data_IF_268889965030
#
_entry.id   IF_268889965030
#
_cell.length_a   1.000
_cell.length_b   1.000
_cell.length_c   1.000
_cell.angle_alpha   90.00
_cell.angle_beta   90.00
_cell.angle_gamma   90.00
#
_symmetry.space_group_name_H-M   'P 1'
#
loop_
_entity.id
_entity.type
_entity.pdbx_description
1 polymer ?
#
# COMPACT_ATOMS: atom_id res chain seq x y z
N UNK A 1 1.16 -2.34 0.58
CA UNK A 1 0.06 -1.43 -0.04
C UNK A 1 -0.17 -0.28 1.29
N UNK A 2 0.12 -0.50 2.84
CA UNK A 2 0.36 0.47 3.60
C UNK A 2 1.30 1.56 3.20
N UNK A 3 2.50 0.70 2.51
CA UNK A 3 3.70 1.78 1.84
C UNK A 3 3.89 1.94 0.77
N UNK A 4 2.59 1.94 -0.13
CA UNK A 4 2.28 2.49 -1.27
C UNK A 4 1.06 3.82 -1.01
N UNK A 5 0.07 3.51 -0.03
CA UNK A 5 -0.60 4.35 0.55
C UNK A 5 -0.32 5.67 1.22
N UNK A 6 0.93 5.72 2.39
CA UNK A 6 1.47 6.38 2.63
C UNK A 6 2.98 6.72 2.34
N UNK A 7 3.49 6.12 0.81
CA UNK A 7 4.61 6.62 0.48
C UNK A 7 4.12 7.39 -0.73
N UNK A 8 3.89 6.71 -1.65
CA UNK A 8 3.34 7.19 -2.98
C UNK A 8 2.50 9.02 -3.35
N UNK A 9 2.80 9.80 -3.69
CA UNK A 9 2.69 11.19 -3.70
C UNK A 9 2.25 11.50 -5.17
N UNK A 10 1.26 11.50 -5.59
CA UNK A 10 0.14 11.35 -6.69
C UNK A 10 0.36 12.24 -7.34
N UNK A 11 0.38 13.78 -7.16
CA UNK A 11 1.54 14.59 -7.57
C UNK A 11 2.33 14.78 -8.66
N UNK A 12 3.34 14.03 -7.87
CA UNK A 12 4.44 13.51 -8.23
C UNK A 12 4.15 12.84 -9.37
N UNK A 13 3.42 11.62 -9.47
CA UNK A 13 3.50 10.45 -10.13
C UNK A 13 2.52 11.05 -11.76
N UNK A 14 1.44 12.05 -11.57
CA UNK A 14 1.09 12.88 -12.54
C UNK A 14 2.16 13.95 -13.16
N UNK A 15 3.13 14.15 -12.47
CA UNK A 15 4.26 15.30 -13.24
C UNK A 15 5.15 14.34 -14.28
N UNK A 16 5.54 13.06 -13.80
CA UNK A 16 6.15 11.92 -14.19
C UNK A 16 5.70 11.72 -15.35
N UNK A 17 4.58 10.76 -15.22
CA UNK A 17 3.88 10.26 -16.24
C UNK A 17 2.33 11.21 -16.50
N UNK A 18 2.53 12.25 -17.48
CA UNK A 18 1.49 13.41 -17.67
C UNK A 18 -0.19 13.07 -18.46
N UNK A 19 0.10 11.32 -18.82
CA UNK A 19 -1.16 11.33 -19.59
C UNK A 19 -1.49 10.01 -18.89
N UNK A 20 -1.49 10.23 -17.31
CA UNK A 20 -1.92 9.41 -16.51
C UNK A 20 -2.94 10.31 -15.82
N UNK A 21 -3.93 9.54 -14.84
CA UNK A 21 -4.75 10.11 -13.94
C UNK A 21 -4.70 9.17 -12.73
N UNK A 22 -3.75 9.64 -12.29
CA UNK A 22 -3.35 8.68 -10.91
C UNK A 22 -4.37 8.11 -10.19
N UNK A 23 -4.63 7.09 -9.51
CA UNK A 23 -5.54 7.02 -8.32
C UNK A 23 -5.12 5.94 -7.67
N UNK A 24 -5.38 6.36 -5.88
CA UNK A 24 -4.88 5.07 -4.89
C UNK A 24 -5.74 4.23 -4.30
N UNK A 25 -5.36 3.30 -4.76
CA UNK A 25 -6.28 2.08 -4.70
C UNK A 25 -6.20 1.09 -3.20
N UNK A 26 -4.94 1.88 -3.01
CA UNK A 26 -3.83 1.10 -1.85
C UNK A 26 -5.05 0.95 -0.60
N UNK A 27 -5.02 0.89 0.44
CA UNK A 27 -5.68 0.38 1.98
C UNK A 27 -4.32 0.14 3.22
N UNK A 28 -4.93 0.56 4.00
CA UNK A 28 -4.02 0.65 5.09
C UNK A 28 -3.90 -0.77 5.95
N UNK A 29 -2.52 -1.44 5.99
CA UNK A 29 -2.73 -2.95 6.56
C UNK A 29 -3.28 -4.12 5.46
N UNK A 30 -3.67 -3.55 4.14
CA UNK A 30 -4.52 -4.58 3.44
C UNK A 30 -4.24 -4.97 1.95
N UNK A 31 -3.43 -6.05 2.03
CA UNK A 31 -3.02 -6.49 0.45
C UNK A 31 -3.32 -6.26 -0.65
N UNK A 32 -3.18 -5.82 -1.94
CA UNK A 32 -4.06 -5.81 -2.81
C UNK A 32 -4.88 -7.24 -3.79
N UNK A 33 -4.42 -8.17 -3.52
CA UNK A 33 -4.82 -8.98 -4.53
C UNK A 33 -6.47 -9.38 -4.59
N UNK A 34 -7.24 -9.17 -3.83
CA UNK A 34 -9.48 -8.72 -4.24
C UNK A 34 -9.29 -7.83 -4.85
N UNK A 35 -8.73 -6.92 -4.89
CA UNK A 35 -8.85 -5.85 -6.16
C UNK A 35 -7.29 -6.06 -7.18
N UNK A 36 -6.58 -6.69 -6.93
CA UNK A 36 -6.39 -7.91 -8.53
C UNK A 36 -7.57 -8.22 -9.08
N UNK A 37 -7.70 -9.10 -8.83
CA UNK A 37 -9.30 -9.78 -8.99
C UNK A 37 -10.14 -9.39 -9.26
N UNK A 38 -10.48 -8.45 -8.75
CA UNK A 38 -11.85 -7.42 -9.03
C UNK A 38 -11.65 -6.63 -10.59
N UNK A 39 -10.26 -6.34 -10.60
CA UNK A 39 -10.28 -5.23 -11.73
C UNK A 39 -9.94 -6.66 -12.88
N UNK A 40 -9.61 -7.44 -12.39
CA UNK A 40 -9.40 -8.80 -13.53
C UNK A 40 -10.80 -9.57 -14.39
N UNK A 41 -11.59 -9.45 -13.81
CA UNK A 41 -13.11 -9.22 -13.76
C UNK A 41 -13.79 -8.18 -14.57
N UNK A 42 -13.34 -6.84 -14.15
CA UNK A 42 -13.42 -5.56 -15.24
C UNK A 42 -13.25 -5.64 -16.17
N UNK A 43 -14.02 -5.55 -17.40
CA UNK A 43 -13.76 -5.91 -18.43
C UNK A 43 -13.49 -4.40 -19.21
N UNK A 44 -13.67 -3.85 -18.69
CA UNK A 44 -13.37 -2.00 -19.06
C UNK A 44 -11.88 -1.29 -18.70
N UNK A 45 -11.50 -2.01 -17.62
CA UNK A 45 -10.01 -1.78 -16.96
C UNK A 45 -8.78 -1.71 -18.24
N UNK A 46 -8.22 -0.60 -18.65
CA UNK A 46 -6.88 -0.88 -19.63
C UNK A 46 -6.02 -0.20 -19.30
N UNK A 47 -6.09 0.44 -17.69
CA UNK A 47 -5.30 1.11 -16.81
C UNK A 47 -3.48 0.09 -16.88
N UNK A 48 -2.51 1.27 -16.28
CA UNK A 48 -1.43 0.48 -15.71
C UNK A 48 -1.84 0.37 -14.14
N UNK A 49 -1.37 -0.70 -13.50
CA UNK A 49 -1.50 -1.20 -12.27
C UNK A 49 0.17 -1.44 -11.27
N UNK A 50 0.30 -0.31 -10.59
CA UNK A 50 1.21 -0.97 -9.48
C UNK A 50 0.91 -1.33 -8.54
N UNK A 51 1.17 -2.93 -8.02
CA UNK A 51 1.15 -3.69 -7.36
C UNK A 51 2.15 -4.05 -5.92
N UNK A 52 1.76 -2.77 -5.17
CA UNK A 52 2.53 -3.08 -3.68
C UNK A 52 2.01 -4.67 -2.85
N UNK A 53 3.22 -5.75 -3.33
CA UNK A 53 3.02 -6.69 -2.78
C UNK A 53 4.59 -7.67 -2.58
N UNK A 54 4.63 -7.84 -1.04
CA UNK A 54 5.86 -8.82 -1.06
C UNK A 54 4.97 -10.38 -0.89
N UNK A 55 6.34 -11.32 -0.94
CA UNK A 55 5.84 -12.73 -1.26
C UNK A 55 5.30 -13.09 0.15
N UNK A 56 5.12 -12.46 1.15
CA UNK A 56 4.03 -12.98 2.37
C UNK A 56 2.66 -12.55 1.82
N UNK A 57 2.45 -11.49 1.28
CA UNK A 57 1.29 -10.83 1.12
C UNK A 57 0.68 -11.56 -0.34
N UNK A 58 1.53 -12.14 -1.19
CA UNK A 58 0.96 -13.31 -2.17
C UNK A 58 -0.01 -14.92 -1.02
N UNK A 59 0.22 -14.94 0.04
CA UNK A 59 -0.70 -15.81 0.24
C UNK A 59 -2.23 -15.91 0.69
N UNK A 60 -2.66 -17.10 0.43
CA UNK A 60 -3.94 -17.26 0.39
C UNK A 60 -4.56 -16.51 1.51
N UNK A 61 -4.55 -16.38 2.22
CA UNK A 61 -4.89 -15.89 3.74
C UNK A 61 -5.14 -14.35 3.72
N UNK A 62 -4.49 -13.83 2.67
CA UNK A 62 -4.08 -12.24 2.27
C UNK A 62 -5.32 -12.31 0.98
N UNK A 63 -5.65 -13.15 0.09
CA UNK A 63 -6.47 -12.60 -0.96
C UNK A 63 -7.54 -11.68 -0.20
N UNK A 64 -8.21 -12.15 0.04
CA UNK A 64 -9.35 -11.23 0.89
C UNK A 64 -9.67 -10.07 1.54
N UNK A 65 -8.15 -9.71 1.73
CA UNK A 65 -7.88 -8.31 2.50
C UNK A 65 -8.40 -7.43 2.21
N UNK A 66 -8.66 -6.86 0.30
CA UNK A 66 -9.66 -5.80 0.04
C UNK A 66 -11.05 -6.08 -0.35
N UNK A 67 -11.61 -7.16 0.05
CA UNK A 67 -12.79 -7.97 -0.54
C UNK A 67 -14.06 -6.91 0.11
N UNK A 68 -13.95 -6.79 1.27
CA UNK A 68 -15.03 -6.03 2.28
C UNK A 68 -15.37 -4.49 1.42
N UNK A 69 -13.96 -3.38 1.16
CA UNK A 69 -14.01 -2.49 0.39
C UNK A 69 -14.37 -2.85 -0.88
N UNK A 70 -13.91 -3.82 -1.78
CA UNK A 70 -14.41 -3.24 -3.28
C UNK A 70 -16.32 -3.79 -3.30
N UNK A 71 -16.82 -4.46 -2.67
CA UNK A 71 -18.04 -4.69 -2.12
C UNK A 71 -18.73 -3.35 -1.82
N UNK A 72 -17.79 -2.79 -0.92
CA UNK A 72 -18.56 -1.26 -0.63
C UNK A 72 -18.77 -0.47 -1.94
N UNK A 73 -17.71 -0.37 -2.02
CA UNK A 73 -17.63 0.50 -3.65
C UNK A 73 -18.75 -0.10 -4.77
N UNK A 74 -18.21 -1.63 -4.85
CA UNK A 74 -19.18 -1.82 -6.65
C UNK A 74 -20.80 -1.52 -5.80
N UNK A 75 -21.75 -2.23 -4.53
CA UNK A 75 -22.81 -2.56 -4.34
C UNK A 75 -23.53 -1.34 -3.58
N UNK A 76 -22.89 -0.70 -2.34
CA UNK A 76 -23.21 0.55 -1.73
C UNK A 76 -22.99 1.62 -1.89
N UNK A 77 -22.28 1.72 -2.79
CA UNK A 77 -21.55 3.45 -3.32
C UNK A 77 -22.20 4.22 -3.65
N UNK A 78 -23.14 4.95 -3.49
CA UNK A 78 -24.13 5.44 -4.17
C UNK A 78 -23.59 7.00 -4.80
N UNK A 79 -24.32 7.97 -5.78
CA UNK A 79 -24.27 9.09 -6.40
C UNK A 79 -24.38 10.15 -4.96
N UNK A 80 -25.76 10.01 -4.46
CA UNK A 80 -25.46 10.13 -3.32
C UNK A 80 -24.04 10.52 -2.44
N UNK A 81 -23.59 10.10 -1.73
CA UNK A 81 -22.93 9.46 -1.12
C UNK A 81 -21.29 10.33 -2.09
N UNK A 82 -21.63 10.15 -2.97
CA UNK A 82 -20.25 10.83 -3.93
C UNK A 82 -20.50 12.59 -3.90
N UNK A 83 -22.25 12.77 -3.54
CA UNK A 83 -22.11 14.44 -3.80
C UNK A 83 -22.24 14.84 -2.10
N UNK A 84 -22.42 13.84 -1.23
CA UNK A 84 -22.09 14.26 0.43
C UNK A 84 -20.40 14.34 0.41
N UNK A 85 -19.60 13.58 -0.03
CA UNK A 85 -18.34 13.66 0.33
C UNK A 85 -17.43 14.61 -0.71
N UNK A 86 -17.73 15.24 -1.84
CA UNK A 86 -17.41 16.14 -2.75
C UNK A 86 -18.06 17.63 -1.53
N UNK A 87 -18.87 18.03 -0.58
CA UNK A 87 -19.68 19.07 -0.21
C UNK A 87 -19.09 19.07 0.94
N UNK A 88 -18.72 17.38 1.64
CA UNK A 88 -18.18 17.76 3.05
C UNK A 88 -16.68 17.65 2.98
N UNK A 89 -16.04 17.17 2.00
CA UNK A 89 -14.12 17.21 2.08
C UNK A 89 -13.89 18.94 2.26
N UNK A 90 -14.52 19.56 1.90
CA UNK A 90 -14.03 21.18 1.82
C UNK A 90 -14.12 21.54 3.33
N UNK A 91 -15.23 20.91 3.74
CA UNK A 91 -15.88 21.74 5.12
C UNK A 91 -14.44 20.93 5.88
N UNK A 92 -14.00 19.72 5.92
CA UNK A 92 -13.46 19.37 6.80
C UNK A 92 -11.77 19.56 7.39
N UNK A 93 -11.78 20.36 5.89
CA UNK A 93 -10.16 20.74 6.00
C UNK A 93 -10.10 22.23 6.28
N UNK A 94 -11.19 22.79 6.50
CA UNK A 94 -11.05 24.27 7.10
C UNK A 94 -11.68 24.25 8.47
N UNK A 95 -12.44 22.92 9.02
CA UNK A 95 -13.38 23.12 10.26
C UNK A 95 -12.78 21.83 11.06
N UNK A 96 -11.81 21.65 11.83
CA UNK A 96 -11.22 20.89 12.82
C UNK A 96 -11.90 20.30 14.08
N UNK A 97 -13.54 20.34 13.95
CA UNK A 97 -14.46 20.39 14.42
C UNK A 97 -15.41 19.03 14.07
N UNK A 98 -15.22 19.37 12.50
CA UNK A 98 -15.84 17.83 11.76
C UNK A 98 -14.83 17.21 11.83
N UNK A 99 -13.48 16.95 11.95
CA UNK A 99 -12.31 16.19 12.33
C UNK A 99 -13.44 14.83 13.14
N UNK A 100 -13.09 13.53 12.74
CA UNK A 100 -13.91 12.37 13.63
C UNK A 100 -13.27 11.74 15.09
N UNK A 101 -11.84 12.27 14.90
CA UNK A 101 -11.20 12.12 16.59
C UNK A 101 -10.96 13.58 17.15
N UNK A 102 -11.29 15.05 16.69
CA UNK A 102 -10.80 16.15 17.15
C UNK A 102 -12.18 16.95 17.27
N UNK A 103 -13.24 16.38 17.11
CA UNK A 103 -14.52 16.80 17.02
C UNK A 103 -15.24 17.08 18.20
N UNK A 104 -16.18 17.60 18.85
CA UNK A 104 -17.17 17.91 20.06
C UNK A 104 -17.44 16.96 20.68
N UNK A 105 -18.09 15.62 20.03
CA UNK A 105 -18.04 14.05 20.51
C UNK A 105 -16.70 13.93 21.44
N UNK A 106 -15.84 13.41 20.48
CA UNK A 106 -14.68 13.21 21.40
C UNK A 106 -13.64 14.02 22.67
N UNK A 107 -14.03 15.34 22.21
CA UNK A 107 -13.61 16.47 23.27
C UNK A 107 -14.57 15.79 24.83
N UNK A 108 -15.79 15.87 24.59
CA UNK A 108 -16.93 16.07 25.47
C UNK A 108 -16.31 14.68 26.34
N UNK A 109 -16.36 13.90 25.75
CA UNK A 109 -15.99 12.11 25.85
C UNK A 109 -14.88 12.52 27.13
N UNK A 110 -13.58 13.00 26.35
CA UNK A 110 -12.55 13.47 27.19
C UNK A 110 -12.56 14.09 27.98
N UNK A 111 -13.33 15.21 28.30
CA UNK A 111 -13.50 16.27 29.34
C UNK A 111 -14.39 15.40 30.56
N UNK A 112 -15.09 14.48 30.13
CA UNK A 112 -15.91 13.67 31.04
C UNK A 112 -14.95 12.67 31.96
N UNK A 113 -13.74 12.67 31.83
CA UNK A 113 -12.61 11.72 31.73
C UNK A 113 -13.11 9.82 31.19
N UNK A 114 -14.14 9.95 30.28
CA UNK A 114 -14.61 8.65 30.26
C UNK A 114 -13.71 8.54 29.07
N UNK A 115 -12.38 9.10 28.41
CA UNK A 115 -11.45 9.16 27.69
C UNK A 115 -10.38 9.66 27.43
N UNK A 116 -8.98 8.48 26.76
CA UNK A 116 -7.82 9.76 26.88
C UNK A 116 -7.87 10.57 26.27
N UNK A 117 -7.18 11.77 26.21
CA UNK A 117 -6.72 13.10 25.51
C UNK A 117 -6.99 13.25 24.30
N UNK A 118 -7.50 13.68 23.70
CA UNK A 118 -7.51 13.68 21.67
C UNK A 118 -6.11 14.16 21.49
N UNK A 119 -5.77 12.94 20.46
CA UNK A 119 -4.37 13.26 20.14
C UNK A 119 -4.55 13.75 18.57
N UNK A 120 -3.64 14.84 18.11
CA UNK A 120 -3.04 14.82 16.98
C UNK A 120 -2.16 13.23 16.43
N UNK A 121 -2.92 12.97 15.15
CA UNK A 121 -2.90 11.14 15.14
C UNK A 121 -1.86 11.57 13.23
N UNK A 122 -0.34 11.19 13.40
CA UNK A 122 0.77 10.73 12.95
C UNK A 122 0.66 10.79 11.48
N UNK A 123 -1.09 10.14 11.29
CA UNK A 123 -1.29 9.84 10.33
C UNK A 123 -2.61 10.81 9.67
N UNK A 124 -2.42 11.13 8.22
CA UNK A 124 -3.33 11.93 7.92
C UNK A 124 -3.81 11.40 6.31
N UNK A 125 -5.20 11.41 5.74
CA UNK A 125 -5.40 11.02 4.73
C UNK A 125 -5.89 12.16 3.44
N UNK A 126 -5.72 12.46 2.36
CA UNK A 126 -6.41 13.06 1.83
C UNK A 126 -7.68 12.72 1.12
N UNK A 127 -8.61 13.59 0.70
CA UNK A 127 -9.46 13.23 -0.40
C UNK A 127 -9.38 12.40 -1.74
N UNK A 128 -8.10 12.44 -2.26
CA UNK A 128 -7.46 11.55 -3.24
C UNK A 128 -6.93 10.12 -2.93
N UNK A 129 -7.34 9.91 -1.30
CA UNK A 129 -6.99 8.95 -0.93
C UNK A 129 -5.25 8.69 -0.01
N UNK A 130 -4.84 9.84 -0.63
CA UNK A 130 -3.31 9.99 -0.30
C UNK A 130 -2.70 9.92 0.92
N UNK A 131 -1.92 8.90 1.41
CA UNK A 131 -1.96 8.80 3.05
C UNK A 131 -0.67 9.94 3.25
N UNK A 132 -0.32 10.52 4.37
CA UNK A 132 0.76 11.12 4.81
C UNK A 132 0.89 10.94 6.61
N UNK A 133 2.44 10.61 6.66
CA UNK A 133 2.47 10.58 8.26
C UNK A 133 3.85 11.23 8.44
N UNK A 134 3.40 11.32 9.56
CA UNK A 134 4.70 12.79 10.03
C UNK A 134 5.22 11.95 11.44
N UNK A 135 6.20 11.45 10.93
CA UNK A 135 7.04 10.79 11.95
C UNK A 135 7.30 11.57 13.30
N UNK A 136 8.00 12.52 12.92
CA UNK A 136 8.23 13.61 14.03
C UNK A 136 7.35 13.64 15.56
N UNK A 137 6.24 13.10 14.92
CA UNK A 137 4.78 12.62 16.14
C UNK A 137 4.71 11.31 17.26
N UNK A 138 5.74 10.90 16.55
CA UNK A 138 5.65 9.65 17.34
C UNK A 138 7.22 8.95 17.50
N UNK A 139 7.07 8.41 18.60
CA UNK A 139 8.37 7.41 18.79
C UNK A 139 8.38 6.35 17.20
N UNK A 140 9.86 7.07 16.65
CA UNK A 140 9.55 5.94 15.56
C UNK A 140 10.35 4.57 15.68
N UNK A 141 11.12 4.74 16.19
CA UNK A 141 12.02 3.42 17.14
C UNK A 141 11.01 2.37 17.70
N UNK A 142 9.99 3.15 18.40
CA UNK A 142 8.95 2.15 19.03
C UNK A 142 7.70 1.38 18.12
N UNK A 143 7.90 2.54 17.22
CA UNK A 143 6.62 1.63 15.88
C UNK A 143 7.59 0.92 15.25
N UNK A 144 9.02 1.06 14.91
CA UNK A 144 9.85 -0.32 14.54
C UNK A 144 9.80 -1.20 14.99
N UNK A 145 9.79 -1.21 16.86
CA UNK A 145 9.58 -2.22 17.89
C UNK A 145 8.45 -3.15 17.53
N UNK A 146 7.22 -1.96 17.47
CA UNK A 146 5.81 -2.87 17.54
C UNK A 146 5.43 -3.73 15.70
N UNK A 147 6.20 -3.11 14.99
CA UNK A 147 6.30 -3.72 13.48
C UNK A 147 6.88 -4.85 13.48
N UNK A 148 8.51 -5.05 14.23
CA UNK A 148 9.09 -6.16 14.70
C UNK A 148 8.31 -7.31 15.20
N UNK A 149 8.05 -6.85 16.46
CA UNK A 149 6.74 -7.71 17.46
C UNK A 149 5.34 -8.39 16.40
N UNK A 150 4.80 -7.46 15.66
CA UNK A 150 3.79 -7.83 14.62
C UNK A 150 4.25 -8.90 13.71
N UNK A 151 5.09 -8.28 13.37
CA UNK A 151 5.66 -9.78 12.08
C UNK A 151 6.30 -10.80 12.79
N UNK A 152 7.07 -11.01 13.41
CA UNK A 152 7.31 -12.45 14.57
C UNK A 152 5.88 -13.35 15.10
N UNK A 153 4.89 -12.61 15.49
CA UNK A 153 3.46 -12.82 15.27
C UNK A 153 2.96 -13.58 14.72
N UNK A 154 3.21 -12.62 13.32
CA UNK A 154 2.28 -13.36 12.23
C UNK A 154 3.05 -14.28 11.39
N UNK A 155 4.49 -14.51 11.94
CA UNK A 155 5.31 -15.31 11.14
C UNK A 155 4.67 -16.94 12.01
N UNK A 156 4.81 -16.61 13.04
CA UNK A 156 4.65 -17.77 13.93
C UNK A 156 3.28 -18.44 14.03
N UNK A 157 1.78 -17.58 13.65
CA UNK A 157 0.81 -17.98 13.25
C UNK A 157 0.28 -18.27 11.86
N UNK A 158 1.32 -17.40 10.89
CA UNK A 158 1.31 -18.29 9.45
C UNK A 158 2.62 -18.38 8.73
N UNK A 159 3.08 -19.09 9.11
CA UNK A 159 4.66 -19.73 8.80
C UNK A 159 4.59 -19.73 6.99
N UNK A 160 5.70 -19.93 6.42
CA UNK A 160 5.90 -19.41 5.21
C UNK A 160 5.52 -20.80 4.57
N UNK A 161 4.16 -21.08 3.16
CA UNK A 161 5.02 -22.17 3.68
C UNK A 161 5.81 -23.05 2.34
N UNK A 162 5.80 -24.21 2.44
CA UNK A 162 7.13 -24.18 1.14
C UNK A 162 6.94 -23.79 -0.65
N UNK A 163 8.17 -23.20 -0.99
CA UNK A 163 8.30 -21.98 -1.76
C UNK A 163 7.88 -23.24 -3.06
N UNK A 164 7.44 -24.12 -3.16
CA UNK A 164 6.90 -24.67 -4.51
C UNK A 164 5.50 -25.09 -4.46
N UNK A 165 5.26 -25.11 -3.34
CA UNK A 165 3.92 -25.03 -2.82
C UNK A 165 2.91 -23.67 -2.54
N UNK A 166 3.78 -22.68 -1.96
CA UNK A 166 3.57 -21.68 -2.45
C UNK A 166 3.77 -21.11 -3.59
N UNK A 167 4.63 -21.13 -4.85
CA UNK A 167 4.39 -20.53 -6.35
C UNK A 167 3.02 -21.40 -6.74
N UNK A 168 2.98 -22.61 -6.72
CA UNK A 168 1.45 -23.21 -7.22
C UNK A 168 0.48 -22.33 -7.21
N UNK A 169 0.60 -22.14 -5.43
CA UNK A 169 -1.20 -21.68 -5.60
C UNK A 169 -1.12 -20.27 -6.02
N UNK A 170 0.21 -19.48 -6.43
CA UNK A 170 -0.08 -18.19 -7.43
C UNK A 170 -0.75 -18.25 -8.54
N UNK A 171 -0.87 -19.61 -9.29
CA UNK A 171 -1.13 -19.94 -10.54
C UNK A 171 -2.73 -18.60 -11.07
N UNK A 172 -3.59 -18.56 -9.82
CA UNK A 172 -4.93 -17.57 -10.31
C UNK A 172 -4.35 -16.26 -10.61
N UNK A 173 -3.48 -15.52 -9.34
CA UNK A 173 -2.74 -14.13 -9.58
C UNK A 173 -2.24 -14.02 -10.69
N UNK A 174 -2.09 -15.15 -11.55
CA UNK A 174 -1.05 -15.01 -13.10
C UNK A 174 -2.50 -14.96 -14.05
N UNK A 175 -3.40 -15.64 -13.81
CA UNK A 175 -4.12 -15.62 -14.62
C UNK A 175 -4.94 -14.00 -14.48
N UNK A 176 -5.06 -13.74 -13.26
CA UNK A 176 -5.83 -12.64 -13.30
C UNK A 176 -4.61 -11.31 -14.46
N UNK A 177 -3.85 -11.32 -14.23
CA UNK A 177 -2.63 -10.38 -14.58
C UNK A 177 -3.12 -10.72 -16.40
N UNK A 178 -2.93 -11.88 -16.97
CA UNK A 178 -3.17 -12.41 -18.21
C UNK A 178 -4.54 -11.84 -18.70
N UNK A 179 -5.85 -11.77 -17.96
CA UNK A 179 -6.76 -11.39 -18.23
C UNK A 179 -6.77 -9.81 -18.26
N UNK A 180 -6.06 -9.10 -17.39
CA UNK A 180 -5.62 -7.53 -17.57
C UNK A 180 -5.04 -7.12 -19.06
N UNK A 181 -4.00 -7.70 -19.11
CA UNK A 181 -2.96 -7.46 -20.16
C UNK A 181 -3.28 -8.11 -21.80
N UNK A 182 -4.36 -9.29 -21.47
CA UNK A 182 -5.23 -9.19 -22.81
C UNK A 182 -5.54 -8.27 -23.59
N UNK A 183 -6.31 -7.16 -22.42
CA UNK A 183 -7.37 -6.43 -23.07
C UNK A 183 -6.29 -4.95 -23.15
N UNK A 184 -4.81 -4.98 -23.40
CA UNK A 184 -4.53 -3.55 -22.96
C UNK A 184 -3.95 -2.83 -21.67
N UNK A 185 -4.18 -3.60 -20.44
CA UNK A 185 -3.85 -2.84 -19.52
C UNK A 185 -2.53 -3.13 -19.06
N UNK A 186 -1.87 -3.09 -18.46
CA UNK A 186 -0.44 -3.35 -17.71
C UNK A 186 -0.68 -3.86 -16.38
N UNK A 187 0.32 -4.73 -15.72
CA UNK A 187 0.16 -4.86 -14.15
C UNK A 187 1.73 -5.24 -14.14
N UNK A 188 2.21 -4.18 -12.77
CA UNK A 188 3.66 -4.24 -12.29
C UNK A 188 3.45 -4.61 -11.25
N UNK A 189 4.21 -5.65 -10.79
CA UNK A 189 4.30 -5.67 -9.19
C UNK A 189 5.52 -5.14 -8.96
N UNK A 190 5.88 -4.73 -6.86
CA UNK A 190 6.64 -4.06 -7.11
C UNK A 190 6.76 -4.58 -5.41
N UNK A 191 7.84 -5.01 -4.78
CA UNK A 191 8.22 -4.74 -3.05
C UNK A 191 8.84 -3.37 -3.03
N UNK A 192 8.39 -2.19 -2.06
CA UNK A 192 8.60 -1.47 -1.37
C UNK A 192 9.69 -1.44 -0.84
N UNK A 193 10.83 -0.74 0.00
CA UNK A 193 11.52 -0.85 0.47
C UNK A 193 11.70 -0.84 2.22
N UNK A 194 12.17 -1.74 2.63
CA UNK A 194 11.93 -2.01 4.05
C UNK A 194 13.23 -2.20 4.46
N UNK A 195 13.50 -1.46 6.06
CA UNK A 195 14.85 -1.58 6.35
C UNK A 195 15.09 -2.41 7.88
N UNK A 196 15.93 -2.11 8.65
CA UNK A 196 16.30 -2.55 9.84
C UNK A 196 16.06 -3.97 9.88
N UNK A 197 15.12 -4.21 11.21
CA UNK A 197 14.75 -6.01 11.56
C UNK A 197 13.85 -6.67 10.78
N UNK A 198 12.67 -5.94 10.50
CA UNK A 198 11.93 -5.98 9.11
C UNK A 198 12.50 -6.45 7.89
N UNK A 199 13.29 -6.17 7.56
CA UNK A 199 14.29 -6.27 6.19
C UNK A 199 14.76 -8.07 7.29
N UNK A 200 15.42 -8.44 7.88
CA UNK A 200 16.73 -9.21 7.94
C UNK A 200 15.31 -10.45 8.26
N UNK A 201 14.02 -10.34 8.89
CA UNK A 201 12.91 -11.50 8.88
C UNK A 201 12.33 -11.74 8.11
N UNK A 202 12.00 -10.37 7.19
CA UNK A 202 10.95 -10.99 5.80
C UNK A 202 12.01 -11.68 4.83
N UNK A 203 13.20 -11.36 5.10
CA UNK A 203 14.33 -12.43 3.68
C UNK A 203 14.52 -13.44 4.56
N UNK A 204 14.92 -13.94 5.90
CA UNK A 204 14.86 -15.20 6.74
C UNK A 204 13.74 -15.96 6.36
N UNK A 205 12.05 -15.38 6.05
CA UNK A 205 11.01 -16.40 6.11
C UNK A 205 10.49 -16.46 4.66
N UNK A 206 10.80 -15.83 3.93
CA UNK A 206 10.86 -15.32 2.51
C UNK A 206 11.98 -14.91 1.67
N UNK A 207 12.97 -16.04 1.57
CA UNK A 207 14.01 -15.89 0.65
C UNK A 207 13.55 -15.17 -0.18
N UNK A 208 14.38 -14.22 -1.27
CA UNK A 208 13.68 -13.51 -2.53
C UNK A 208 14.14 -14.49 -3.17
N UNK A 209 15.09 -15.06 -3.77
CA UNK A 209 15.42 -16.02 -4.33
C UNK A 209 14.74 -16.89 -4.63
N UNK A 210 13.90 -17.22 -3.51
CA UNK A 210 12.88 -18.84 -3.33
C UNK A 210 11.67 -18.19 -3.50
N UNK A 211 11.23 -17.09 -3.56
CA UNK A 211 10.01 -16.89 -3.41
C UNK A 211 9.81 -16.08 -4.55
N UNK A 212 10.02 -14.26 -4.30
CA UNK A 212 9.43 -13.23 -4.85
C UNK A 212 10.46 -13.58 -6.79
N UNK A 213 11.56 -13.74 -6.34
CA UNK A 213 11.89 -13.62 -7.57
C UNK A 213 11.33 -14.98 -8.71
N UNK A 214 11.39 -16.10 -8.13
CA UNK A 214 10.85 -17.72 -8.49
C UNK A 214 9.54 -17.32 -9.11
N UNK A 215 8.77 -16.39 -8.42
CA UNK A 215 7.07 -15.98 -9.20
C UNK A 215 7.18 -15.23 -10.44
N UNK A 216 8.29 -14.19 -10.11
CA UNK A 216 7.92 -13.07 -11.42
C UNK A 216 9.09 -14.36 -12.66
N UNK A 217 10.02 -14.74 -12.21
CA UNK A 217 10.22 -15.56 -13.93
C UNK A 217 9.56 -16.81 -14.23
N UNK A 218 8.88 -17.91 -12.79
CA UNK A 218 7.78 -18.24 -13.40
C UNK A 218 7.05 -18.19 -14.09
N UNK A 219 6.21 -17.16 -13.95
CA UNK A 219 4.96 -16.53 -14.59
C UNK A 219 5.07 -15.42 -15.22
N UNK A 220 6.28 -15.15 -15.59
CA UNK A 220 6.31 -14.05 -16.47
C UNK A 220 6.29 -12.82 -16.36
N UNK A 221 6.47 -12.30 -15.20
CA UNK A 221 5.20 -11.38 -14.74
C UNK A 221 6.71 -10.05 -15.08
N UNK A 222 5.99 -8.93 -15.02
CA UNK A 222 6.77 -7.39 -14.29
C UNK A 222 7.07 -7.26 -13.26
N UNK A 223 7.84 -7.12 -12.64
CA UNK A 223 8.38 -7.28 -11.21
C UNK A 223 9.41 -6.38 -11.37
N UNK A 224 9.45 -5.53 -9.66
CA UNK A 224 10.85 -4.80 -9.28
C UNK A 224 10.49 -4.87 -7.97
N UNK A 225 11.66 -5.21 -7.36
CA UNK A 225 12.47 -5.04 -6.04
C UNK A 225 13.22 -4.08 -5.04
N UNK A 226 13.05 -3.63 -4.16
CA UNK A 226 13.53 -2.15 -3.43
C UNK A 226 14.96 -2.82 -3.45
N UNK A 227 15.40 -4.01 -3.63
CA UNK A 227 16.87 -5.10 -4.05
C UNK A 227 17.56 -4.54 -5.04
N UNK A 228 17.04 -4.47 -6.05
CA UNK A 228 17.56 -3.81 -7.52
C UNK A 228 17.49 -2.51 -7.72
N UNK A 229 17.40 -1.87 -6.68
CA UNK A 229 17.60 -0.54 -6.29
C UNK A 229 19.30 0.05 -6.72
N UNK A 230 19.67 0.12 -7.56
CA UNK A 230 21.22 0.96 -7.76
C UNK A 230 21.78 1.96 -7.21
N UNK A 231 21.68 1.88 -5.77
CA UNK A 231 21.49 3.32 -4.69
C UNK A 231 20.76 4.51 -5.03
N UNK A 232 19.68 4.51 -5.79
CA UNK A 232 18.64 5.68 -6.05
C UNK A 232 17.71 5.82 -4.57
N UNK A 233 17.65 4.63 -3.67
CA UNK A 233 16.38 4.61 -2.84
C UNK A 233 17.99 4.93 -1.54
N UNK A 234 18.85 5.46 -1.37
CA UNK A 234 20.19 5.32 -0.15
C UNK A 234 19.71 6.56 0.57
N UNK A 235 19.24 7.30 0.10
CA UNK A 235 18.87 8.40 0.86
C UNK A 235 17.67 8.42 1.01
N UNK A 236 16.82 7.72 1.10
CA UNK A 236 15.20 7.88 1.72
C UNK A 236 14.99 6.71 2.78
N UNK A 237 14.56 7.55 3.91
CA UNK A 237 15.10 6.79 5.43
C UNK A 237 13.26 6.54 5.53
N UNK A 238 13.72 5.35 6.46
CA UNK A 238 12.57 4.63 6.65
C UNK A 238 12.32 4.72 8.38
N UNK A 239 12.27 5.77 9.12
CA UNK A 239 11.99 5.91 10.28
C UNK A 239 11.62 4.78 11.58
N UNK A 240 10.38 4.20 10.64
CA UNK A 240 9.71 3.44 11.41
C UNK A 240 9.49 1.67 11.31
N UNK A 241 11.44 1.81 9.99
CA UNK A 241 11.69 0.28 9.20
C UNK A 241 10.94 0.18 7.96
N UNK A 242 9.93 0.79 7.73
CA UNK A 242 8.79 0.18 7.14
C UNK A 242 8.35 1.45 6.24
N UNK A 243 8.17 2.62 6.51
CA UNK A 243 7.56 3.78 5.82
C UNK A 243 8.38 5.03 5.27
N UNK A 244 8.05 5.62 4.51
CA UNK A 244 8.71 6.91 4.58
C UNK A 244 8.19 7.99 4.95
N UNK A 245 8.65 8.87 5.50
CA UNK A 245 7.86 10.35 5.89
C UNK A 245 7.16 11.13 4.76
N UNK A 246 6.37 11.75 5.52
CA UNK A 246 5.36 12.72 4.65
C UNK A 246 6.46 13.96 4.05
N UNK A 247 7.42 14.12 4.77
CA UNK A 247 8.44 15.00 3.85
C UNK A 247 9.36 14.86 2.68
N UNK A 248 9.58 13.17 2.39
CA UNK A 248 10.31 12.63 1.51
C UNK A 248 9.42 12.21 0.23
N UNK A 249 8.07 11.80 0.30
CA UNK A 249 7.51 11.01 -0.55
C UNK A 249 7.74 11.38 -1.70
N UNK A 250 7.69 12.61 -1.92
CA UNK A 250 7.66 13.19 -3.25
C UNK A 250 8.86 13.16 -4.16
N UNK A 251 10.22 12.73 -3.24
CA UNK A 251 11.61 12.14 -3.18
C UNK A 251 11.45 10.79 -3.80
N UNK A 252 10.99 10.15 -2.39
CA UNK A 252 10.65 8.60 -2.67
C UNK A 252 10.08 8.04 -4.28
N UNK A 253 8.87 9.17 -4.65
CA UNK A 253 8.01 8.90 -5.75
C UNK A 253 8.37 8.83 -6.61
N UNK A 254 9.67 9.68 -7.16
CA UNK A 254 10.44 10.37 -8.04
C UNK A 254 11.52 8.95 -8.62
N UNK A 255 12.15 8.62 -7.68
CA UNK A 255 12.97 7.96 -7.73
C UNK A 255 12.38 6.34 -7.51
N UNK A 256 11.72 5.91 -7.54
CA UNK A 256 10.85 4.65 -8.01
C UNK A 256 10.40 4.73 -9.12
N UNK A 257 9.51 5.43 -9.60
CA UNK A 257 9.26 5.63 -11.15
C UNK A 257 10.35 5.95 -11.93
N UNK A 258 11.11 6.62 -11.76
CA UNK A 258 11.97 6.58 -12.44
C UNK A 258 12.84 5.27 -12.44
N UNK A 259 13.58 4.60 -11.71
CA UNK A 259 13.97 2.58 -11.69
C UNK A 259 13.19 1.88 -12.38
N UNK A 260 11.43 1.82 -12.32
CA UNK A 260 10.66 1.69 -13.31
C UNK A 260 10.59 2.15 -14.39
N UNK A 261 11.36 3.14 -15.09
CA UNK A 261 11.07 3.78 -15.78
C UNK A 261 12.52 3.03 -17.12
N UNK A 262 13.48 2.82 -15.87
CA UNK A 262 14.78 2.74 -16.27
C UNK A 262 15.01 1.10 -16.36
N UNK A 263 13.85 0.32 -15.85
CA UNK A 263 13.75 -0.90 -16.18
C UNK A 263 12.69 -1.66 -17.59
N UNK A 264 12.26 -0.52 -18.22
CA UNK A 264 11.18 -0.36 -18.67
C UNK A 264 9.91 -1.05 -18.48
N UNK A 265 9.33 -1.23 -17.04
CA UNK A 265 8.34 -1.30 -16.54
C UNK A 265 7.04 -0.40 -16.90
N UNK A 266 7.52 0.55 -17.00
CA UNK A 266 6.54 1.92 -17.22
C UNK A 266 6.19 2.42 -18.51
#
# INVERSE_FOLDING_TARGET
ASRTLYGIDLGTVEGMVPRSSAVMLALNGRYPLATLQALAEDVDFTGTLLVDVDARGLTEYNWDAQAESNRYFADDWTPSWSAHRRLLNPLQRHWVSLNSRLGWLPMSKSWLEIAPPPFLAHDALSARREGYLDLDRVDAAGLARMFKADLERELEKHPPPPADAWLKMLAPVSDWVRRIEARGGRVVFFVPPVSGYQATLVEAAYPRARYWQRFIDHYQLRGWHYLDDDGLLDEITLPDDSHVDAAQKGAYTRRLLGNLQREGLL
#
